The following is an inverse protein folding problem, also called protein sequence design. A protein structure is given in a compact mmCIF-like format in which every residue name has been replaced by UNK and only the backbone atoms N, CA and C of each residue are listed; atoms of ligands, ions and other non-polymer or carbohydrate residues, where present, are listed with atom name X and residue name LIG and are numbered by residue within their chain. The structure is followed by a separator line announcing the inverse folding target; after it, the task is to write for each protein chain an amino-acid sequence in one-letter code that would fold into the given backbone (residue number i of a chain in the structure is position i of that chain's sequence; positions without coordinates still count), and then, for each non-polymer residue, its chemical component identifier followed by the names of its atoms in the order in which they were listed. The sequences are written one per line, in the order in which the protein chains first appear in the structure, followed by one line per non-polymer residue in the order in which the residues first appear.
data_IF_548324198593
#
_entry.id   IF_548324198593
#
_cell.length_a   1.000
_cell.length_b   1.000
_cell.length_c   1.000
_cell.angle_alpha   90.00
_cell.angle_beta   90.00
_cell.angle_gamma   90.00
#
_symmetry.space_group_name_H-M   'P 1'
#
loop_
_entity.id
_entity.type
_entity.pdbx_description
1 polymer ?
#
# COMPACT_ATOMS: atom_id res chain seq x y z
N UNK A 1 12.14 -9.11 -8.59
CA UNK A 1 10.71 -8.95 -10.02
C UNK A 1 10.08 -7.56 -9.41
N UNK A 2 9.74 -6.40 -9.56
CA UNK A 2 8.33 -5.57 -8.78
C UNK A 2 7.36 -5.29 -10.30
N UNK A 3 6.32 -4.85 -8.97
CA UNK A 3 4.92 -4.49 -10.45
C UNK A 3 4.11 -3.44 -9.19
N UNK A 4 3.28 -2.84 -9.87
CA UNK A 4 2.43 -1.97 -9.62
C UNK A 4 1.20 -3.09 -9.12
N UNK A 5 0.91 -2.29 -7.52
CA UNK A 5 0.10 -2.81 -6.24
C UNK A 5 -1.48 -2.99 -7.16
N UNK A 6 -1.75 -2.22 -8.03
CA UNK A 6 -2.85 -2.24 -9.03
C UNK A 6 -2.83 -2.45 -10.25
N UNK A 7 -3.31 -2.11 -11.34
CA UNK A 7 -3.48 -2.61 -12.61
C UNK A 7 -3.31 -1.21 -12.98
N UNK A 8 -3.77 0.04 -12.64
CA UNK A 8 -3.67 1.57 -13.16
C UNK A 8 -3.18 2.25 -11.77
N UNK A 9 -1.82 2.82 -11.86
CA UNK A 9 -1.67 3.83 -10.86
C UNK A 9 -2.35 5.51 -10.79
N UNK A 10 -3.09 5.94 -10.23
CA UNK A 10 -3.78 7.04 -9.95
C UNK A 10 -3.83 7.53 -8.09
N UNK A 11 -2.28 8.51 -7.84
CA UNK A 11 -1.94 8.98 -6.95
C UNK A 11 -3.41 10.00 -6.58
N UNK A 12 -4.28 9.59 -5.22
CA UNK A 12 -4.83 10.60 -4.60
C UNK A 12 -4.42 11.63 -3.60
N UNK A 13 -3.42 10.84 -2.99
CA UNK A 13 -3.19 12.03 -1.80
C UNK A 13 -1.51 11.03 -1.86
N UNK A 14 -0.63 11.89 -1.96
CA UNK A 14 0.79 11.94 -2.21
C UNK A 14 1.48 11.82 -0.81
N UNK A 15 2.59 10.84 -0.68
CA UNK A 15 3.66 11.09 0.67
C UNK A 15 4.34 12.35 1.10
N UNK A 16 4.25 12.70 2.02
CA UNK A 16 4.92 13.79 2.37
C UNK A 16 4.20 14.36 3.12
N UNK A 17 4.74 15.93 3.26
CA UNK A 17 3.93 17.18 4.27
C UNK A 17 2.93 17.71 3.33
N UNK A 18 2.19 17.72 4.10
CA UNK A 18 0.77 18.63 3.28
C UNK A 18 0.47 19.70 4.68
N UNK A 19 -0.56 20.69 3.83
CA UNK A 19 -1.46 22.19 4.82
C UNK A 19 -2.72 21.39 4.67
N UNK A 20 -3.25 21.68 5.54
CA UNK A 20 -4.79 21.49 5.62
C UNK A 20 -5.59 22.88 5.55
N UNK A 21 -5.92 22.84 4.40
CA UNK A 21 -7.05 24.13 3.59
C UNK A 21 -7.33 25.14 4.45
N UNK A 22 -7.80 24.48 5.61
CA UNK A 22 -8.69 25.13 6.10
C UNK A 22 -8.24 25.66 7.48
N UNK A 23 -7.61 25.24 7.94
CA UNK A 23 -7.17 25.48 9.07
C UNK A 23 -5.01 25.73 9.24
N UNK A 24 -4.66 25.60 7.84
CA UNK A 24 -3.29 25.76 7.72
C UNK A 24 -2.04 25.06 8.04
N UNK A 25 -2.83 23.96 9.39
CA UNK A 25 -2.06 23.43 10.02
C UNK A 25 -1.20 22.19 9.31
N UNK A 26 -0.07 21.81 8.86
CA UNK A 26 0.55 20.98 8.50
C UNK A 26 0.57 19.29 9.49
N UNK A 27 0.44 18.40 8.14
CA UNK A 27 0.82 17.27 8.52
C UNK A 27 1.22 16.27 7.58
N UNK A 28 2.03 15.30 7.99
CA UNK A 28 2.68 14.16 7.17
C UNK A 28 2.07 13.14 6.76
N UNK A 29 1.97 12.58 6.12
CA UNK A 29 1.24 11.31 5.29
C UNK A 29 2.63 10.81 4.85
N UNK A 30 2.40 9.32 5.78
CA UNK A 30 3.18 8.50 5.92
C UNK A 30 3.45 7.31 4.82
N UNK A 31 2.32 7.63 4.03
CA UNK A 31 2.26 6.35 3.13
C UNK A 31 1.67 7.62 1.77
N UNK A 32 1.13 6.46 1.00
CA UNK A 32 0.59 7.18 -0.61
C UNK A 32 -0.52 6.24 -0.82
N UNK A 33 -1.93 7.23 -1.13
CA UNK A 33 -3.01 6.66 -1.59
C UNK A 33 -3.15 6.48 -3.21
N UNK A 34 -3.82 5.33 -3.17
CA UNK A 34 -4.04 5.43 -4.92
C UNK A 34 -5.14 5.42 -4.74
N UNK A 35 -6.34 5.61 -6.04
CA UNK A 35 -7.27 5.48 -6.40
C UNK A 35 -7.50 3.87 -6.31
N UNK A 36 -8.94 3.50 -6.34
CA UNK A 36 -9.40 1.80 -6.27
C UNK A 36 -10.85 1.81 -6.36
N UNK A 37 -11.51 0.42 -6.83
CA UNK A 37 -12.54 0.67 -6.79
C UNK A 37 -13.15 -0.61 -6.64
N UNK A 38 -12.89 -1.13 -5.32
CA UNK A 38 -13.26 -3.20 -5.34
C UNK A 38 -12.02 -3.70 -6.32
N UNK A 39 -11.46 -3.47 -6.40
CA UNK A 39 -10.35 -4.25 -7.29
C UNK A 39 -9.40 -4.87 -6.70
N UNK A 40 -8.77 -5.82 -7.43
CA UNK A 40 -7.49 -6.87 -6.67
C UNK A 40 -6.29 -6.03 -6.69
N UNK A 41 -6.05 -6.21 -5.16
CA UNK A 41 -4.48 -5.75 -5.11
C UNK A 41 -3.51 -6.79 -4.98
N UNK A 42 -2.28 -6.60 -6.14
CA UNK A 42 -1.31 -7.09 -5.78
C UNK A 42 -0.03 -6.92 -5.17
N UNK A 43 0.95 -8.13 -4.99
CA UNK A 43 1.99 -8.07 -4.15
C UNK A 43 2.82 -7.02 -5.35
N UNK A 44 3.50 -5.93 -4.45
CA UNK A 44 4.87 -5.44 -5.59
C UNK A 44 5.80 -6.57 -6.15
N UNK A 45 6.71 -7.01 -4.98
CA UNK A 45 7.77 -7.67 -4.69
C UNK A 45 7.34 -8.79 -4.21
N UNK A 46 8.54 -10.05 -4.79
CA UNK A 46 8.57 -11.53 -3.99
C UNK A 46 8.96 -10.97 -2.85
N UNK A 47 8.48 -12.13 -1.83
CA UNK A 47 8.70 -12.21 -0.49
C UNK A 47 7.57 -12.79 0.41
N UNK A 48 7.15 -12.70 1.50
CA UNK A 48 6.44 -13.56 2.24
C UNK A 48 4.98 -12.69 3.11
N UNK A 49 4.36 -13.11 3.78
CA UNK A 49 3.02 -12.38 3.99
C UNK A 49 3.81 -12.25 6.02
N UNK A 50 3.93 -10.82 6.26
CA UNK A 50 4.43 -11.24 7.44
C UNK A 50 3.29 -11.04 8.79
N UNK A 51 2.29 -9.84 8.28
CA UNK A 51 1.14 -9.46 9.30
C UNK A 51 -0.09 -9.65 8.42
N UNK A 52 -1.46 -10.14 8.60
CA UNK A 52 -2.67 -9.61 8.77
C UNK A 52 -3.42 -9.39 9.44
N UNK A 53 -3.69 -8.42 9.92
CA UNK A 53 -5.00 -8.07 10.60
C UNK A 53 -5.74 -6.67 10.28
N UNK A 54 -6.67 -6.55 11.26
CA UNK A 54 -7.68 -5.10 11.66
C UNK A 54 -7.58 -4.27 12.91
N UNK A 55 -7.27 -2.91 12.33
CA UNK A 55 -7.63 -1.93 13.00
C UNK A 55 -8.14 -0.74 13.08
N UNK A 56 -8.24 -0.07 13.91
CA UNK A 56 -9.87 1.29 13.70
C UNK A 56 -9.30 2.22 12.43
N UNK A 57 -7.95 2.33 12.62
CA UNK A 57 -7.01 3.50 11.73
C UNK A 57 -7.17 2.56 9.78
N UNK A 58 -6.36 1.95 10.23
CA UNK A 58 -6.22 1.02 8.40
C UNK A 58 -6.78 -0.16 8.22
N UNK A 59 -8.16 -0.08 8.77
CA UNK A 59 -8.78 -1.24 8.14
C UNK A 59 -8.43 -2.88 8.26
N UNK A 60 -8.66 -3.41 7.37
CA UNK A 60 -8.35 -4.52 6.33
C UNK A 60 -6.61 -4.53 6.65
N UNK A 61 -5.80 -5.10 6.52
CA UNK A 61 -4.54 -4.90 6.33
C UNK A 61 -3.77 -5.82 5.66
N UNK A 62 -2.73 -6.06 5.23
CA UNK A 62 -1.57 -6.74 5.16
C UNK A 62 -0.30 -6.37 4.94
N UNK A 63 0.45 -6.77 5.90
CA UNK A 63 2.17 -6.48 5.84
C UNK A 63 2.91 -7.74 4.45
N UNK A 64 3.76 -7.46 4.32
CA UNK A 64 4.50 -7.95 3.25
C UNK A 64 5.72 -7.54 3.43
N UNK A 65 6.61 -8.96 3.46
CA UNK A 65 8.34 -8.89 4.01
C UNK A 65 8.97 -9.35 2.36
N UNK A 66 10.12 -8.33 2.31
CA UNK A 66 10.92 -8.05 0.78
C UNK A 66 12.48 -8.16 1.09
N UNK A 67 13.13 -8.98 1.59
CA UNK A 67 14.15 -8.72 1.97
C UNK A 67 13.77 -7.57 3.18
N UNK A 68 14.38 -6.74 3.12
CA UNK A 68 15.24 -5.56 4.05
C UNK A 68 13.83 -4.42 3.87
N UNK A 69 12.99 -4.75 2.98
CA UNK A 69 11.28 -3.83 2.99
C UNK A 69 10.71 -4.76 3.45
N UNK A 70 9.34 -3.43 4.11
CA UNK A 70 8.00 -3.79 4.36
C UNK A 70 7.49 -2.94 3.43
N UNK A 71 6.24 -4.01 3.24
CA UNK A 71 4.53 -3.13 2.43
C UNK A 71 3.58 -3.91 3.27
N UNK A 72 3.27 -2.41 3.47
CA UNK A 72 1.24 -2.24 4.62
C UNK A 72 0.47 -2.26 3.26
N UNK A 73 -0.39 -2.82 2.66
CA UNK A 73 -1.57 -2.39 2.12
C UNK A 73 -2.95 -2.34 2.93
N UNK A 74 -3.58 -1.56 3.04
CA UNK A 74 -5.08 -1.17 4.03
C UNK A 74 -5.80 -0.24 3.31
N UNK A 75 -6.94 -0.51 3.78
CA UNK A 75 -8.24 -0.40 3.74
C UNK A 75 -8.59 -1.30 2.76
N UNK A 76 -8.58 -3.05 2.98
CA UNK A 76 -8.64 -3.85 2.14
C UNK A 76 -10.29 -4.50 2.36
N UNK A 77 -11.29 -4.50 1.71
CA UNK A 77 -12.27 -5.05 1.86
C UNK A 77 -12.30 -6.35 2.03
N UNK A 78 -11.04 -7.29 1.56
CA UNK A 78 -10.50 -8.85 1.94
C UNK A 78 -8.86 -8.85 1.73
N UNK A 79 -8.82 -9.80 2.78
CA UNK A 79 -7.44 -10.21 2.80
C UNK A 79 -7.62 -11.76 2.24
N UNK A 80 -6.80 -12.16 0.83
CA UNK A 80 -6.62 -13.50 0.74
C UNK A 80 -5.28 -14.67 0.89
N UNK A 81 -4.73 -14.11 2.04
CA UNK A 81 -3.62 -15.15 2.08
C UNK A 81 -3.26 -14.74 3.82
N UNK A 82 -2.72 -16.27 4.33
CA UNK A 82 -2.83 -16.13 6.14
C UNK A 82 -0.80 -15.40 5.70
N UNK A 83 -0.30 -15.14 7.10
CA UNK A 83 0.71 -14.94 7.59
C UNK A 83 1.90 -16.01 7.10
N UNK A 84 3.12 -16.08 6.56
CA UNK A 84 4.20 -16.89 6.24
C UNK A 84 3.75 -17.28 4.58
N UNK A 85 2.76 -16.95 4.46
CA UNK A 85 2.29 -17.45 2.72
C UNK A 85 2.98 -16.81 1.79
N UNK A 86 4.09 -17.32 0.67
CA UNK A 86 5.19 -17.06 0.10
C UNK A 86 4.18 -16.30 -1.03
N UNK A 87 5.01 -15.00 -1.59
CA UNK A 87 4.51 -14.04 -2.65
C UNK A 87 5.41 -14.21 -3.50
N UNK A 88 5.07 -13.94 -4.94
CA UNK A 88 5.45 -13.46 -6.33
C UNK A 88 4.83 -11.94 -6.56
N UNK A 89 5.92 -11.13 -7.09
CA UNK A 89 5.75 -9.82 -7.69
C UNK A 89 3.97 -10.22 -8.69
N UNK A 90 2.99 -9.81 -8.30
CA UNK A 90 1.77 -9.93 -9.47
C UNK A 90 0.71 -10.90 -8.71
N UNK A 91 0.98 -11.58 -7.34
CA UNK A 91 0.30 -12.50 -6.57
C UNK A 91 -0.95 -11.41 -6.19
N UNK A 92 -1.94 -12.12 -6.58
CA UNK A 92 -3.19 -11.54 -5.75
C UNK A 92 -3.04 -11.69 -4.51
N UNK A 93 -2.87 -10.66 -3.30
CA UNK A 93 -3.27 -10.59 -1.67
C UNK A 93 -4.27 -10.38 -1.60
N UNK A 94 -5.34 -9.57 -2.29
CA UNK A 94 -6.69 -9.20 -1.56
C UNK A 94 -7.54 -8.39 -2.53
N UNK A 95 -8.34 -7.57 -1.95
CA UNK A 95 -9.44 -6.72 -2.44
C UNK A 95 -9.42 -5.20 -1.82
N UNK A 96 -9.22 -4.21 -2.53
CA UNK A 96 -9.28 -2.71 -2.49
C UNK A 96 -10.78 -2.67 -1.58
N UNK A 97 -10.85 -1.62 -0.55
CA UNK A 97 -11.88 -1.33 -0.28
C UNK A 97 -12.01 -0.23 0.44
N UNK A 98 -13.08 0.46 1.83
CA UNK A 98 -12.84 1.35 2.61
C UNK A 98 -13.12 0.91 4.05
N UNK A 99 -12.81 0.18 4.35
CA UNK A 99 -12.36 -0.44 5.54
C UNK A 99 -11.72 0.62 6.50
N UNK A 100 -11.83 0.57 7.96
CA UNK A 100 -11.01 1.40 8.72
C UNK A 100 -11.06 2.88 8.50
N UNK A 101 -10.43 3.61 8.46
CA UNK A 101 -10.72 5.41 8.93
C UNK A 101 -10.42 5.86 7.26
N UNK A 102 -11.45 5.55 6.61
CA UNK A 102 -11.27 5.45 4.97
C UNK A 102 -12.34 6.75 5.03
N UNK A 103 -12.15 7.79 3.88
CA UNK A 103 -13.20 8.79 3.42
C UNK A 103 -14.13 8.43 2.45
N UNK A 104 -13.44 7.61 1.97
CA UNK A 104 -13.67 6.57 0.60
C UNK A 104 -13.13 5.65 -0.01
N UNK A 105 -13.30 4.90 -1.17
CA UNK A 105 -12.47 4.13 -1.67
C UNK A 105 -10.55 4.20 -2.11
N UNK A 106 -9.80 3.82 -1.44
CA UNK A 106 -8.82 3.98 -1.59
C UNK A 106 -7.88 3.04 -1.65
N UNK A 107 -6.73 2.64 -1.97
CA UNK A 107 -5.79 2.10 -1.79
C UNK A 107 -4.71 2.74 -0.67
N UNK A 108 -4.75 2.34 0.51
CA UNK A 108 -3.03 3.63 1.20
C UNK A 108 -2.33 2.01 1.42
N UNK A 109 -0.77 2.80 1.31
CA UNK A 109 0.33 2.28 1.09
C UNK A 109 1.48 2.37 2.15
N UNK A 110 2.60 2.06 2.45
CA UNK A 110 3.21 2.33 3.63
C UNK A 110 4.10 1.37 3.03
N UNK A 111 5.76 2.16 2.83
CA UNK A 111 6.83 0.94 2.71
C UNK A 111 8.16 1.85 3.23
N UNK A 112 8.90 0.64 4.43
CA UNK A 112 9.59 0.87 4.99
C UNK A 112 10.68 0.06 4.40
N UNK A 113 11.75 0.56 4.41
CA UNK A 113 13.23 -0.39 4.23
C UNK A 113 14.30 -0.08 5.34
N UNK A 114 14.33 -1.28 6.31
CA UNK A 114 14.90 -1.81 7.64
C UNK A 114 13.95 -0.80 8.84
N UNK A 115 12.90 -1.13 8.54
CA UNK A 115 12.21 -0.16 9.54
C UNK A 115 11.77 1.51 9.36
N UNK A 116 12.37 1.83 8.61
CA UNK A 116 12.52 3.77 8.12
C UNK A 116 11.41 3.78 7.34
N UNK A 117 10.45 4.79 7.26
CA UNK A 117 9.73 4.88 6.29
C UNK A 117 9.94 6.11 5.24
N UNK A 118 9.94 5.21 4.13
CA UNK A 118 10.24 6.01 3.30
C UNK A 118 8.65 6.49 2.08
N UNK A 119 8.91 7.13 0.94
CA UNK A 119 8.06 7.38 -0.09
C UNK A 119 7.60 6.27 -0.84
N UNK A 120 6.58 5.68 -0.97
CA UNK A 120 6.36 4.90 -1.90
C UNK A 120 6.70 4.93 -3.46
N UNK A 121 6.42 6.49 -3.72
CA UNK A 121 6.99 6.91 -5.07
C UNK A 121 7.78 6.68 -5.78
N UNK A 122 9.41 6.33 -4.61
CA UNK A 122 10.82 5.46 -5.68
C UNK A 122 10.06 4.27 -6.01
N UNK A 123 9.60 3.27 -5.18
CA UNK A 123 9.09 1.90 -5.99
C UNK A 123 8.12 2.21 -7.32
N UNK A 124 7.21 3.00 -7.16
CA UNK A 124 6.57 3.24 -8.61
C UNK A 124 7.55 4.08 -9.91
N UNK A 125 8.51 4.56 -9.40
CA UNK A 125 9.43 5.29 -10.61
C UNK A 125 10.26 3.75 -10.55
N UNK A 126 10.75 2.89 -9.76
CA UNK A 126 11.79 1.91 -10.41
C UNK A 126 10.50 0.90 -11.42
N UNK A 127 9.58 0.75 -10.63
CA UNK A 127 8.72 -0.24 -11.88
C UNK A 127 8.68 0.29 -13.23
N UNK A 128 7.97 1.53 -12.94
CA UNK A 128 8.23 2.47 -14.53
C UNK A 128 9.65 2.40 -15.39
N UNK A 129 10.64 2.93 -14.58
CA UNK A 129 12.14 2.30 -15.89
C UNK A 129 12.42 0.95 -15.93
N UNK A 130 11.69 -0.16 -15.39
CA UNK A 130 11.73 -1.86 -15.69
C UNK A 130 10.54 -2.02 -16.46
N UNK A 131 9.44 -1.58 -16.53
CA UNK A 131 8.60 -2.28 -17.52
C UNK A 131 9.17 -1.84 -18.93
N UNK A 132 8.59 -3.15 -20.08
CA UNK A 132 9.23 -3.27 -21.22
C UNK A 132 8.37 -2.97 -22.39
#
# INVERSE_FOLDING_TARGET
SITYPLKSIKVTSPYGYRCDPINGRKSMHHGIDLQAHNEYVYSMMDGKVEKVGYDARSGNYIILRHADFTISYCHLSKVHLAPETPVFAGTIIGKSGSTGRATGEHLHIVTKHKGIIFNPKILFCYVKSHQK
#
